data_IF_907980364067
#
_entry.id   IF_907980364067
#
_cell.length_a   1.000
_cell.length_b   1.000
_cell.length_c   1.000
_cell.angle_alpha   90.00
_cell.angle_beta   90.00
_cell.angle_gamma   90.00
#
_symmetry.space_group_name_H-M   'P 1'
#
loop_
_entity.id
_entity.type
_entity.pdbx_description
1 polymer ?
#
# COMPACT_ATOMS: atom_id res chain seq x y z
N UNK A 1 12.13 3.08 6.68
CA UNK A 1 13.02 3.87 5.66
C UNK A 1 13.59 2.26 5.41
N UNK A 2 14.21 1.23 6.22
CA UNK A 2 14.38 0.05 5.81
C UNK A 2 13.90 -0.37 4.32
N UNK A 3 12.82 -0.73 5.13
CA UNK A 3 11.64 -1.31 3.90
C UNK A 3 11.76 -0.98 2.73
N UNK A 4 11.19 0.91 2.18
CA UNK A 4 11.80 1.21 1.55
C UNK A 4 13.11 1.54 0.59
N UNK A 5 14.26 1.41 1.02
CA UNK A 5 15.19 1.10 0.97
C UNK A 5 16.23 -0.10 0.19
N UNK A 6 15.15 -1.10 0.83
CA UNK A 6 15.68 -2.43 0.39
C UNK A 6 14.64 -2.50 -1.07
N UNK A 7 13.35 -2.59 -0.94
CA UNK A 7 12.61 -2.50 -2.24
C UNK A 7 13.29 -1.84 -3.22
N UNK A 8 13.86 -0.16 -3.05
CA UNK A 8 14.01 0.55 -4.34
C UNK A 8 15.20 -0.18 -4.49
N UNK A 9 16.37 -0.66 -3.89
CA UNK A 9 17.72 -1.37 -4.30
C UNK A 9 17.48 -2.32 -5.21
N UNK A 10 16.22 -2.97 -5.26
CA UNK A 10 16.48 -4.63 -5.68
C UNK A 10 15.31 -4.00 -6.95
N UNK A 11 13.92 -3.09 -6.90
CA UNK A 11 13.29 -2.95 -7.97
C UNK A 11 14.04 -2.06 -8.78
N UNK A 12 15.31 -1.47 -8.80
CA UNK A 12 16.40 -0.57 -9.91
C UNK A 12 17.21 -1.60 -10.15
N UNK A 13 17.45 -2.81 -9.94
CA UNK A 13 18.21 -4.49 -10.44
C UNK A 13 17.36 -4.68 -11.53
N UNK A 14 15.93 -4.82 -11.06
CA UNK A 14 14.90 -5.46 -11.70
C UNK A 14 14.17 -4.52 -12.88
N UNK A 15 14.13 -3.52 -12.59
CA UNK A 15 13.69 -2.20 -13.87
C UNK A 15 14.33 -2.67 -15.00
N UNK A 16 13.50 -2.47 -16.21
CA UNK A 16 12.98 -2.81 -17.77
C UNK A 16 12.44 -1.31 -18.07
N UNK A 17 13.17 -0.98 -19.15
CA UNK A 17 11.79 -0.14 -20.50
C UNK A 17 11.13 -0.83 -21.04
N UNK A 18 9.75 0.08 -20.71
CA UNK A 18 8.35 -0.77 -21.45
C UNK A 18 7.90 -2.47 -20.68
N UNK A 19 8.58 -2.49 -19.36
CA UNK A 19 7.67 -3.52 -18.91
C UNK A 19 6.63 -3.75 -18.75
N UNK A 20 5.95 -4.73 -19.38
CA UNK A 20 4.50 -5.66 -19.19
C UNK A 20 4.04 -5.54 -17.71
N UNK A 21 2.47 -5.54 -17.77
CA UNK A 21 2.11 -5.87 -16.59
C UNK A 21 2.29 -6.98 -15.68
N UNK A 22 2.51 -8.42 -16.32
CA UNK A 22 3.14 -9.43 -15.53
C UNK A 22 4.76 -9.23 -15.45
N UNK A 23 5.44 -8.55 -15.85
CA UNK A 23 7.20 -8.55 -15.40
C UNK A 23 6.61 -7.42 -14.00
N UNK A 24 6.14 -5.76 -14.17
CA UNK A 24 5.86 -5.64 -12.63
C UNK A 24 5.08 -6.01 -11.53
N UNK A 25 4.21 -6.66 -11.93
CA UNK A 25 3.84 -8.05 -10.95
C UNK A 25 4.85 -8.46 -10.14
N UNK A 26 5.81 -9.29 -11.49
CA UNK A 26 6.75 -10.29 -11.06
C UNK A 26 7.86 -9.16 -10.13
N UNK A 27 8.16 -8.24 -10.55
CA UNK A 27 9.06 -7.04 -9.93
C UNK A 27 8.83 -6.90 -8.46
N UNK A 28 7.31 -6.25 -8.62
CA UNK A 28 6.82 -6.03 -6.98
C UNK A 28 7.06 -7.17 -5.87
N UNK A 29 6.46 -8.20 -6.69
CA UNK A 29 6.47 -9.76 -5.65
C UNK A 29 8.06 -9.75 -5.04
N UNK A 30 9.09 -9.99 -6.32
CA UNK A 30 10.72 -10.51 -5.45
C UNK A 30 11.09 -9.22 -4.90
N UNK A 31 10.97 -8.29 -4.94
CA UNK A 31 11.33 -6.80 -4.47
C UNK A 31 11.05 -7.11 -2.89
N UNK A 32 9.52 -7.31 -2.74
CA UNK A 32 8.71 -7.47 -1.73
C UNK A 32 9.34 -8.66 -0.59
N UNK A 33 9.52 -9.65 -1.58
CA UNK A 33 9.67 -11.13 -1.26
C UNK A 33 11.31 -10.75 -0.39
N UNK A 34 12.20 -10.17 -1.09
CA UNK A 34 13.61 -10.06 -0.82
C UNK A 34 13.67 -8.98 0.50
N UNK A 35 12.83 -7.62 0.43
CA UNK A 35 12.97 -6.82 1.53
C UNK A 35 12.21 -7.56 2.48
N UNK A 36 11.48 -8.24 2.69
CA UNK A 36 10.55 -8.95 3.71
C UNK A 36 12.01 -10.00 4.62
N UNK A 37 12.53 -10.98 3.38
CA UNK A 37 13.83 -11.91 4.37
C UNK A 37 14.60 -11.20 5.04
N UNK A 38 15.16 -9.85 4.66
CA UNK A 38 15.91 -8.90 5.05
C UNK A 38 15.53 -8.25 6.64
N UNK A 39 14.13 -7.58 6.23
CA UNK A 39 14.04 -7.29 7.39
C UNK A 39 13.47 -8.39 8.59
N UNK A 40 12.75 -9.69 8.44
CA UNK A 40 13.08 -10.50 9.30
C UNK A 40 14.05 -10.92 9.66
N UNK A 41 15.10 -10.93 9.12
CA UNK A 41 16.43 -11.77 9.04
C UNK A 41 17.11 -11.08 10.49
N UNK A 42 16.83 -9.28 10.39
CA UNK A 42 17.64 -8.70 10.78
C UNK A 42 16.76 -8.44 12.41
N UNK A 43 15.47 -8.43 12.45
CA UNK A 43 14.67 -8.67 13.26
C UNK A 43 14.65 -9.63 14.41
N UNK A 44 15.50 -11.41 13.52
CA UNK A 44 16.12 -12.45 14.70
C UNK A 44 17.42 -12.13 14.99
N UNK A 45 18.18 -11.12 14.39
CA UNK A 45 19.52 -10.62 14.96
C UNK A 45 19.66 -10.16 16.27
N UNK A 46 18.66 -9.48 16.49
CA UNK A 46 18.77 -8.90 17.94
C UNK A 46 17.00 -8.46 18.40
N UNK A 47 17.13 -9.21 20.08
CA UNK A 47 16.07 -9.02 20.76
C UNK A 47 15.33 -7.69 20.64
N UNK A 48 16.10 -6.61 20.98
CA UNK A 48 15.76 -5.07 21.00
C UNK A 48 15.12 -5.10 20.10
N UNK A 49 14.77 -5.41 18.61
CA UNK A 49 14.42 -5.58 17.41
C UNK A 49 12.81 -6.84 17.29
N UNK A 50 12.83 -7.57 17.71
CA UNK A 50 11.75 -8.97 17.94
C UNK A 50 10.60 -8.25 17.83
N UNK A 51 9.98 -8.56 16.68
CA UNK A 51 8.59 -7.96 15.89
C UNK A 51 8.76 -6.99 15.21
N UNK A 52 9.53 -6.63 14.82
CA UNK A 52 10.18 -5.13 13.82
C UNK A 52 9.14 -6.18 12.63
N UNK A 53 8.36 -4.76 12.37
CA UNK A 53 7.67 -4.95 11.07
C UNK A 53 7.23 -3.18 10.45
N UNK A 54 6.61 -3.68 9.36
CA UNK A 54 5.90 -2.37 8.71
C UNK A 54 4.84 -2.40 7.64
N UNK A 55 3.90 -1.74 7.54
CA UNK A 55 3.24 -1.95 6.14
C UNK A 55 3.99 -1.25 5.00
N UNK A 56 3.47 -1.41 3.89
CA UNK A 56 4.23 -1.34 2.46
C UNK A 56 3.11 -1.11 1.81
N UNK A 57 2.85 -0.18 0.61
CA UNK A 57 2.39 0.18 -0.54
C UNK A 57 3.11 1.00 -1.66
N UNK A 58 3.11 -0.03 -2.86
CA UNK A 58 3.97 0.87 -3.76
C UNK A 58 3.17 0.70 -5.09
N UNK A 59 3.79 1.54 -5.79
CA UNK A 59 3.37 1.76 -7.59
C UNK A 59 4.54 1.47 -8.45
N UNK A 60 4.36 0.59 -9.96
CA UNK A 60 4.52 0.95 -10.86
C UNK A 60 4.40 0.97 -12.10
N UNK A 61 4.55 1.89 -12.98
CA UNK A 61 3.66 2.28 -14.29
C UNK A 61 5.23 2.33 -15.30
N UNK A 62 4.37 1.62 -15.99
CA UNK A 62 5.14 1.42 -17.49
C UNK A 62 4.76 2.81 -18.61
N UNK A 63 4.09 3.43 -18.41
CA UNK A 63 3.34 4.41 -19.43
C UNK A 63 2.25 4.22 -20.20
N UNK A 64 1.29 3.17 -19.48
CA UNK A 64 0.03 2.86 -19.86
C UNK A 64 -0.73 2.61 -19.04
N UNK A 65 0.08 1.28 -18.39
CA UNK A 65 -0.80 0.54 -17.07
C UNK A 65 -0.16 0.61 -15.64
N UNK A 66 -0.79 1.20 -14.22
CA UNK A 66 -0.07 1.03 -13.26
C UNK A 66 -0.24 -0.24 -12.51
N UNK A 67 0.45 -0.95 -11.79
CA UNK A 67 0.66 -2.06 -10.78
C UNK A 67 0.08 -1.56 -9.49
N UNK A 68 -0.16 -1.82 -8.55
CA UNK A 68 0.07 -1.62 -7.03
C UNK A 68 0.82 -2.78 -6.07
N UNK A 69 1.11 -2.69 -5.29
CA UNK A 69 1.64 -3.78 -4.71
C UNK A 69 1.15 -2.99 -2.70
N UNK A 70 0.57 -4.23 -2.21
CA UNK A 70 0.03 -3.90 -0.73
C UNK A 70 0.34 -4.90 0.21
N UNK A 71 0.96 -4.56 1.42
CA UNK A 71 1.44 -5.61 2.25
C UNK A 71 0.56 -4.36 3.78
N UNK A 72 -0.56 -4.71 4.46
CA UNK A 72 -1.11 -3.72 5.65
C UNK A 72 -1.54 -2.99 5.38
N UNK A 73 -2.16 -2.06 5.90
CA UNK A 73 -2.84 -1.05 5.66
C UNK A 73 -3.28 0.13 4.91
N UNK A 74 -1.99 0.54 5.14
CA UNK A 74 -1.59 1.38 3.84
C UNK A 74 -2.24 1.17 3.02
N UNK A 75 -2.42 2.25 2.14
CA UNK A 75 -3.45 2.29 1.10
C UNK A 75 -3.31 2.89 -0.15
N UNK A 76 -4.23 2.53 -0.89
CA UNK A 76 -3.68 2.95 -2.58
C UNK A 76 -5.33 3.47 -3.14
N UNK A 77 -5.40 4.66 -3.71
CA UNK A 77 -7.00 5.28 -3.85
C UNK A 77 -6.81 5.61 -5.62
N UNK A 78 -7.82 6.02 -6.52
CA UNK A 78 -8.26 6.21 -7.46
C UNK A 78 -9.04 7.21 -7.63
N UNK A 79 -8.70 8.61 -7.40
CA UNK A 79 -9.71 9.44 -7.70
C UNK A 79 -9.63 10.07 -9.35
N UNK A 80 -10.80 10.45 -9.43
CA UNK A 80 -11.57 10.60 -11.00
C UNK A 80 -12.50 12.03 -10.38
N UNK A 81 -12.85 12.71 -11.63
CA UNK A 81 -13.48 13.61 -11.48
C UNK A 81 -14.96 13.73 -10.33
N UNK A 82 -15.68 12.45 -10.61
CA UNK A 82 -16.87 11.98 -9.95
C UNK A 82 -16.68 11.11 -8.30
N UNK A 83 -15.05 10.63 -7.70
CA UNK A 83 -15.35 10.08 -6.64
C UNK A 83 -13.42 9.46 -6.59
N UNK A 84 -13.30 9.64 -5.40
CA UNK A 84 -12.44 8.86 -4.59
C UNK A 84 -12.62 7.40 -4.40
N UNK A 85 -11.79 6.56 -4.91
CA UNK A 85 -11.99 4.73 -4.67
C UNK A 85 -10.75 3.80 -3.98
N UNK A 86 -11.13 3.39 -3.29
CA UNK A 86 -10.31 2.50 -2.71
C UNK A 86 -9.34 1.01 -3.26
N UNK A 87 -8.32 1.11 -3.83
CA UNK A 87 -8.18 -0.06 -4.94
C UNK A 87 -7.81 -1.12 -3.82
N UNK A 88 -6.58 -0.64 -3.10
CA UNK A 88 -6.34 -2.12 -2.34
C UNK A 88 -7.13 -2.58 -1.11
N UNK A 89 -6.94 -3.53 -0.49
CA UNK A 89 -7.56 -4.14 0.56
C UNK A 89 -6.85 -4.53 2.02
N UNK A 90 -7.29 -3.74 2.65
CA UNK A 90 -6.66 -3.58 4.20
C UNK A 90 -6.43 -4.91 4.66
N UNK A 91 -5.29 -5.51 4.59
CA UNK A 91 -4.74 -6.57 5.63
C UNK A 91 -4.89 -5.99 7.42
N UNK A 92 -6.06 -6.16 7.70
CA UNK A 92 -6.84 -5.96 8.92
C UNK A 92 -7.74 -6.33 9.68
N UNK A 93 -8.08 -6.50 10.86
CA UNK A 93 -8.84 -7.79 11.45
C UNK A 93 -9.97 -7.70 11.30
N UNK A 94 -10.05 -6.03 11.31
CA UNK A 94 -11.37 -5.25 10.99
C UNK A 94 -11.99 -5.63 9.62
N UNK A 95 -10.86 -5.64 8.51
CA UNK A 95 -11.21 -5.52 7.22
C UNK A 95 -11.65 -7.24 7.14
N UNK A 96 -11.25 -8.04 7.78
CA UNK A 96 -11.57 -10.02 7.74
C UNK A 96 -13.12 -9.75 8.21
N UNK A 97 -13.68 -9.38 9.40
CA UNK A 97 -14.97 -9.09 9.78
C UNK A 97 -15.74 -8.61 8.82
N UNK A 98 -15.48 -7.69 8.01
CA UNK A 98 -16.59 -6.79 7.48
C UNK A 98 -16.11 -7.99 6.04
N UNK A 99 -15.42 -8.58 5.93
CA UNK A 99 -15.15 -9.55 4.44
C UNK A 99 -16.11 -10.99 4.51
N UNK A 100 -16.25 -11.45 6.38
CA UNK A 100 -17.31 -12.30 6.82
C UNK A 100 -18.54 -12.41 7.05
N UNK A 101 -18.89 -10.63 6.76
CA UNK A 101 -20.35 -9.92 6.87
C UNK A 101 -20.15 -9.78 8.74
N UNK A 102 -19.54 -10.04 9.40
CA UNK A 102 -19.55 -9.91 10.99
C UNK A 102 -19.99 -8.38 11.69
N UNK A 103 -19.09 -7.38 10.32
CA UNK A 103 -19.16 -6.07 10.71
C UNK A 103 -19.49 -5.40 9.24
N UNK A 104 -20.39 -4.03 9.44
CA UNK A 104 -20.82 -3.32 8.59
C UNK A 104 -19.42 -2.31 8.20
N UNK A 105 -18.86 -1.80 7.13
CA UNK A 105 -17.67 -0.83 7.12
C UNK A 105 -17.57 0.42 7.88
N UNK A 106 -18.87 0.80 8.51
CA UNK A 106 -18.98 1.66 9.69
C UNK A 106 -18.88 1.42 10.77
N UNK A 107 -19.27 0.13 11.24
CA UNK A 107 -19.09 -0.40 12.14
C UNK A 107 -17.23 -0.73 12.19
N UNK A 108 -16.72 -1.16 11.27
CA UNK A 108 -15.20 -1.27 11.55
C UNK A 108 -14.20 -0.32 11.62
N UNK A 109 -15.15 0.96 10.96
CA UNK A 109 -14.02 2.28 11.35
C UNK A 109 -14.08 2.79 13.00
N UNK A 110 -15.32 2.47 13.37
CA UNK A 110 -15.08 2.99 14.85
C UNK A 110 -14.53 1.27 15.93
N UNK A 111 -14.40 0.58 15.50
CA UNK A 111 -14.25 -1.09 16.01
C UNK A 111 -12.74 -0.71 17.21
N UNK A 112 -12.84 -1.22 18.34
CA UNK A 112 -11.47 -1.59 19.07
C UNK A 112 -10.27 -1.43 18.12
N UNK A 113 -10.71 -2.57 17.75
CA UNK A 113 -9.06 -3.41 17.24
C UNK A 113 -9.17 -2.47 15.48
N UNK A 114 -9.51 -1.26 14.93
CA UNK A 114 -9.60 -1.21 13.90
C UNK A 114 -7.89 -1.30 13.69
N UNK A 115 -7.18 -0.97 14.32
CA UNK A 115 -5.64 -0.66 13.82
C UNK A 115 -4.70 -1.75 14.31
N UNK A 116 -5.51 -3.18 14.35
CA UNK A 116 -5.17 -4.30 14.13
C UNK A 116 -4.45 -4.71 12.94
N UNK A 117 -2.99 -4.94 12.26
CA UNK A 117 -2.55 -5.25 11.23
C UNK A 117 -3.20 -6.72 11.11
N UNK A 118 -3.30 -7.90 10.41
CA UNK A 118 -3.19 -9.04 10.07
C UNK A 118 -1.94 -9.43 9.47
N UNK A 119 -1.37 -8.65 8.25
CA UNK A 119 -0.10 -8.74 7.51
C UNK A 119 0.78 -7.60 7.59
N UNK A 120 2.22 -7.68 8.04
CA UNK A 120 3.29 -7.00 7.92
C UNK A 120 4.69 -7.36 7.18
N UNK A 121 5.30 -6.56 6.80
CA UNK A 121 6.80 -6.71 6.01
C UNK A 121 7.64 -6.93 7.08
N UNK A 122 8.39 -8.27 7.30
CA UNK A 122 9.22 -8.45 8.19
C UNK A 122 9.05 -9.21 9.84
N UNK A 123 7.79 -9.38 9.86
CA UNK A 123 7.07 -10.53 11.19
C UNK A 123 6.93 -11.37 10.59
N UNK A 124 6.44 -12.06 9.60
CA UNK A 124 6.53 -13.48 9.57
C UNK A 124 7.87 -13.78 8.20
N UNK A 125 8.60 -14.90 7.98
CA UNK A 125 9.57 -15.49 7.50
C UNK A 125 9.06 -15.52 6.27
N UNK A 126 7.82 -15.69 5.80
CA UNK A 126 7.49 -15.55 4.09
C UNK A 126 5.83 -14.42 4.16
N UNK A 127 6.05 -13.29 2.96
CA UNK A 127 4.88 -12.71 3.55
C UNK A 127 4.33 -12.70 1.47
N UNK A 128 3.28 -12.68 1.54
CA UNK A 128 2.43 -12.65 0.47
C UNK A 128 2.21 -10.89 -0.43
N UNK A 129 2.56 -10.51 -1.47
CA UNK A 129 2.42 -9.12 -1.46
C UNK A 129 0.82 -9.17 -2.40
N UNK A 130 -0.05 -8.49 -2.30
CA UNK A 130 -1.28 -8.34 -3.15
C UNK A 130 -1.24 -7.07 -4.04
N UNK A 131 -1.32 -7.55 -5.37
CA UNK A 131 -1.30 -7.16 -6.78
C UNK A 131 -2.19 -6.39 -7.11
N UNK A 132 -2.58 -4.74 -7.41
CA UNK A 132 -3.83 -4.62 -8.37
C UNK A 132 -3.20 -3.70 -9.61
N UNK A 133 -4.09 -3.93 -10.58
CA UNK A 133 -3.88 -3.89 -11.82
C UNK A 133 -5.20 -2.67 -12.04
N UNK A 134 -4.67 -1.41 -12.70
CA UNK A 134 -5.40 0.14 -13.20
C UNK A 134 -4.51 0.51 -14.14
N UNK A 135 -5.63 0.90 -15.28
CA UNK A 135 -5.25 1.23 -16.27
C UNK A 135 -5.74 2.95 -16.24
N UNK A 136 -4.92 3.86 -15.45
CA UNK A 136 -5.49 5.25 -15.93
C UNK A 136 -5.76 5.78 -16.51
N UNK A 137 -6.59 6.54 -16.33
CA UNK A 137 -7.31 7.99 -17.68
C UNK A 137 -6.26 9.35 -17.29
N UNK A 138 -6.43 9.90 -18.77
CA UNK A 138 -6.04 11.42 -18.45
C UNK A 138 -6.66 12.43 -17.74
N UNK A 139 -6.58 12.92 -16.05
CA UNK A 139 -6.90 13.72 -15.24
C UNK A 139 -7.65 12.79 -14.07
N UNK A 140 -6.78 11.49 -13.78
CA UNK A 140 -7.01 10.80 -12.93
C UNK A 140 -6.03 10.91 -12.29
N UNK A 141 -5.86 10.84 -10.80
CA UNK A 141 -4.96 10.90 -9.40
C UNK A 141 -4.83 9.49 -9.34
N UNK A 142 -3.61 9.28 -8.63
CA UNK A 142 -3.55 7.66 -7.47
C UNK A 142 -2.80 8.49 -6.44
N UNK A 143 -3.26 8.36 -5.32
CA UNK A 143 -2.68 8.55 -4.27
C UNK A 143 -2.63 7.28 -3.31
N UNK A 144 -1.22 7.38 -2.41
CA UNK A 144 -0.71 6.09 -1.49
C UNK A 144 -0.48 6.96 -0.75
N UNK A 145 -0.90 6.08 0.50
CA UNK A 145 -0.97 7.29 1.89
C UNK A 145 -0.95 5.69 3.20
N UNK A 146 -0.45 5.92 4.13
CA UNK A 146 -1.15 5.37 5.39
C UNK A 146 -2.24 6.03 6.31
N UNK A 147 -2.19 5.12 7.19
CA UNK A 147 -3.13 4.96 8.40
C UNK A 147 -3.06 6.66 9.14
N UNK A 148 -1.90 7.21 8.91
CA UNK A 148 -1.73 8.75 9.77
C UNK A 148 -2.72 9.69 8.66
N UNK A 149 -2.32 9.73 7.21
CA UNK A 149 -3.97 10.42 7.06
C UNK A 149 -5.38 9.81 7.03
N UNK A 150 -5.38 8.68 6.94
CA UNK A 150 -6.82 8.05 6.55
C UNK A 150 -7.43 8.32 8.10
N UNK A 151 -6.39 8.16 8.98
CA UNK A 151 -6.89 7.90 10.53
C UNK A 151 -7.39 8.62 10.77
N UNK A 152 -6.61 10.50 10.53
CA UNK A 152 -7.27 11.70 10.78
C UNK A 152 -7.94 12.76 9.94
N UNK A 153 -7.96 12.68 8.36
CA UNK A 153 -8.54 13.19 7.24
C UNK A 153 -9.53 12.54 6.73
N UNK A 154 -10.72 12.49 6.35
CA UNK A 154 -12.15 11.91 5.97
C UNK A 154 -11.74 11.74 4.17
N UNK A 155 -12.11 10.47 3.92
CA UNK A 155 -12.04 10.46 2.47
C UNK A 155 -12.58 11.75 1.77
N UNK A 156 -14.00 12.19 2.04
CA UNK A 156 -14.46 13.50 1.38
C UNK A 156 -13.77 14.61 1.16
N UNK A 157 -12.63 15.00 2.87
CA UNK A 157 -11.66 15.88 2.89
C UNK A 157 -10.28 16.01 1.63
N UNK A 158 -10.20 14.68 1.92
CA UNK A 158 -8.70 13.97 0.98
C UNK A 158 -9.22 14.31 -0.45
N UNK A 159 -10.38 14.12 -0.53
CA UNK A 159 -10.87 14.53 -2.14
C UNK A 159 -11.05 15.97 -2.52
N UNK A 160 -11.30 16.77 -1.73
CA UNK A 160 -11.48 17.97 -1.94
C UNK A 160 -10.71 18.56 -2.46
N UNK A 161 -9.06 18.55 -0.69
CA UNK A 161 -7.98 18.96 -1.15
C UNK A 161 -7.14 18.69 -2.33
N UNK A 162 -7.06 17.57 -2.85
CA UNK A 162 -6.46 16.87 -3.94
C UNK A 162 -6.71 17.56 -5.39
N UNK A 163 -8.61 17.81 -5.76
CA UNK A 163 -8.78 18.18 -6.62
C UNK A 163 -9.35 19.94 -6.70
N UNK A 164 -8.75 20.37 -5.26
CA UNK A 164 -8.50 22.18 -5.02
C UNK A 164 -7.29 22.70 -5.54
N UNK A 165 -6.90 21.86 -5.64
CA UNK A 165 -4.64 21.46 -5.89
C UNK A 165 -4.16 21.24 -7.50
N UNK A 166 -3.71 22.36 -8.14
CA UNK A 166 -3.56 22.49 -9.50
C UNK A 166 -2.60 21.47 -9.44
N UNK A 167 -1.18 21.14 -8.91
CA UNK A 167 -0.30 20.29 -8.58
C UNK A 167 -0.06 19.42 -7.87
N UNK A 168 0.11 18.46 -7.97
CA UNK A 168 0.62 17.40 -6.74
C UNK A 168 1.27 17.89 -5.49
N UNK A 169 2.03 18.06 -5.77
CA UNK A 169 3.36 18.67 -4.57
C UNK A 169 3.01 19.59 -3.75
N UNK A 170 1.77 20.61 -4.29
CA UNK A 170 0.84 21.19 -3.05
C UNK A 170 -0.14 20.63 -2.04
N UNK A 171 -0.48 19.45 -2.81
CA UNK A 171 -1.57 18.97 -2.60
C UNK A 171 -0.91 18.23 -1.42
N UNK A 172 0.37 17.96 -1.07
CA UNK A 172 0.71 16.83 -0.15
C UNK A 172 1.11 17.60 1.31
N UNK A 173 1.39 19.05 0.97
CA UNK A 173 1.90 19.81 2.00
C UNK A 173 0.72 20.50 3.07
#
# INVERSE_FOLDING_TARGET
EMAVKLFSQQAERLLAENMSVDEMNALIANATKEANACIHQHAASDEALAGMGTTFVCLAYNGADVVIGNIGDSRAYLLNAEQMSQITVDHSLVQEMVSRGELNPIQAQRHPSRNVITRALGVDADVSCDLFQVTPQSGQYILLCSDGLTGEVSEPEIYYEIYQTEEAETACD
#
